data_IF_788501156477
#
_entry.id   IF_788501156477
#
_cell.length_a   1.000
_cell.length_b   1.000
_cell.length_c   1.000
_cell.angle_alpha   90.00
_cell.angle_beta   90.00
_cell.angle_gamma   90.00
#
_symmetry.space_group_name_H-M   'P 1'
#
loop_
_entity.id
_entity.type
_entity.pdbx_description
1 polymer ?
#
# COMPACT_ATOMS: atom_id res chain seq x y z
N UNK A 1 8.12 -25.23 15.74
CA UNK A 1 6.91 -24.27 15.05
C UNK A 1 8.17 -23.06 14.63
N UNK A 2 7.54 -23.47 13.61
CA UNK A 2 8.30 -21.75 12.74
C UNK A 2 7.48 -20.88 11.89
N UNK A 3 8.94 -19.41 12.16
CA UNK A 3 7.36 -18.36 12.39
C UNK A 3 8.51 -17.38 10.26
N UNK A 4 7.72 -17.18 9.27
CA UNK A 4 7.99 -16.55 8.70
C UNK A 4 7.09 -15.10 8.49
N UNK A 5 7.49 -14.01 7.91
CA UNK A 5 7.37 -12.92 7.37
C UNK A 5 7.22 -13.19 6.42
N UNK A 6 5.62 -12.75 5.48
CA UNK A 6 5.60 -12.88 3.99
C UNK A 6 4.83 -11.31 4.07
N UNK A 7 5.11 -10.14 2.74
CA UNK A 7 5.20 -9.24 2.21
C UNK A 7 5.43 -8.92 1.11
N UNK A 8 5.71 -7.62 0.70
CA UNK A 8 6.00 -7.61 -0.86
C UNK A 8 7.93 -6.77 -0.66
N UNK A 9 8.86 -6.83 -1.49
CA UNK A 9 9.74 -6.26 -1.29
C UNK A 9 10.28 -4.57 -1.32
N UNK A 10 9.15 -3.76 -1.35
CA UNK A 10 9.40 -2.82 -1.69
C UNK A 10 8.24 -2.46 -0.24
N UNK A 11 8.09 -0.71 -0.19
CA UNK A 11 7.14 -0.22 0.51
C UNK A 11 6.77 0.95 -0.53
N UNK A 12 5.57 1.54 -0.19
CA UNK A 12 4.97 2.61 -1.10
C UNK A 12 4.49 3.39 0.19
N UNK A 13 4.94 5.24 -0.43
CA UNK A 13 4.26 6.39 0.87
C UNK A 13 3.01 6.18 0.68
N UNK A 14 2.25 6.74 1.37
CA UNK A 14 0.93 6.91 1.39
C UNK A 14 0.41 8.21 0.72
N UNK A 15 0.71 9.14 0.53
CA UNK A 15 0.26 10.11 -0.68
C UNK A 15 0.30 9.55 -2.09
N UNK A 16 1.66 8.14 -2.54
CA UNK A 16 0.93 7.77 -3.69
C UNK A 16 0.58 6.80 -3.52
N UNK A 17 -0.41 6.45 -2.49
CA UNK A 17 -1.50 5.32 -2.47
C UNK A 17 -2.30 6.21 -2.83
N UNK A 18 -2.95 7.17 -2.43
CA UNK A 18 -3.94 8.24 -2.54
C UNK A 18 -3.80 8.73 -4.17
N UNK A 19 -2.88 8.90 -5.02
CA UNK A 19 -2.52 9.08 -6.31
C UNK A 19 -3.02 8.07 -7.13
N UNK A 20 -2.61 7.32 -6.63
CA UNK A 20 -3.15 5.73 -7.18
C UNK A 20 -4.98 5.29 -7.55
N UNK A 21 -5.38 6.07 -6.40
CA UNK A 21 -6.56 5.91 -5.91
C UNK A 21 -7.55 6.78 -7.24
N UNK A 22 -7.26 8.52 -7.42
CA UNK A 22 -7.51 9.38 -7.92
C UNK A 22 -7.20 8.69 -9.56
N UNK A 23 -5.81 8.30 -10.11
CA UNK A 23 -5.54 7.84 -11.33
C UNK A 23 -6.65 6.78 -11.84
N UNK A 24 -6.94 5.61 -10.78
CA UNK A 24 -7.66 3.95 -11.74
C UNK A 24 -9.16 5.24 -11.52
N UNK A 25 -9.81 5.82 -10.67
CA UNK A 25 -11.06 6.85 -10.54
C UNK A 25 -10.99 7.39 -11.52
N UNK A 26 -10.03 7.80 -12.47
CA UNK A 26 -10.02 8.68 -13.70
C UNK A 26 -10.94 10.11 -13.25
N UNK A 27 -10.56 11.18 -12.08
CA UNK A 27 -10.64 12.11 -11.29
C UNK A 27 -9.70 12.91 -11.83
N UNK A 28 -9.98 14.32 -11.88
CA UNK A 28 -9.21 15.56 -12.51
C UNK A 28 -9.52 16.82 -11.66
N UNK A 29 -8.27 17.24 -11.38
CA UNK A 29 -8.52 18.22 -10.47
C UNK A 29 -9.12 17.90 -8.56
N UNK A 30 -8.21 17.19 -8.30
CA UNK A 30 -8.24 16.66 -6.89
C UNK A 30 -7.35 17.23 -6.25
N UNK A 31 -7.69 17.92 -4.97
CA UNK A 31 -6.88 18.37 -4.20
C UNK A 31 -6.31 17.01 -2.71
N UNK A 32 -5.54 17.46 -2.62
CA UNK A 32 -4.71 16.81 -1.19
C UNK A 32 -4.14 17.61 -0.06
N UNK A 33 -5.59 17.59 1.18
CA UNK A 33 -5.09 17.83 2.11
C UNK A 33 -4.24 17.05 3.66
N UNK A 34 -3.55 17.30 3.72
CA UNK A 34 -3.11 16.71 4.73
C UNK A 34 -2.71 17.09 6.08
N UNK A 35 -3.29 16.63 7.44
CA UNK A 35 -3.32 16.98 8.93
C UNK A 35 -2.41 17.72 9.41
N UNK A 36 -1.49 17.21 8.91
CA UNK A 36 0.23 17.53 9.29
C UNK A 36 0.57 16.09 10.68
N UNK A 37 -0.39 15.14 10.79
CA UNK A 37 -0.54 13.86 11.74
C UNK A 37 0.10 14.35 12.80
N UNK A 38 0.44 13.37 13.67
CA UNK A 38 1.27 13.46 15.24
C UNK A 38 2.51 13.23 15.18
N UNK A 39 3.90 13.47 16.14
CA UNK A 39 4.64 13.40 16.14
C UNK A 39 5.67 12.54 14.97
N UNK A 40 5.86 13.89 14.09
CA UNK A 40 6.84 14.15 13.22
C UNK A 40 6.16 13.05 11.48
N UNK A 41 4.22 13.74 12.18
CA UNK A 41 3.83 13.26 10.34
C UNK A 41 3.02 11.50 10.51
N UNK A 42 2.67 11.04 11.73
CA UNK A 42 1.99 10.07 11.51
C UNK A 42 0.62 10.22 11.74
N UNK A 43 -0.16 9.17 11.00
CA UNK A 43 -1.11 9.16 11.18
C UNK A 43 -1.95 9.23 12.72
N UNK A 44 -1.75 8.72 14.04
CA UNK A 44 -1.89 8.54 14.75
C UNK A 44 -1.50 8.18 16.14
N UNK A 45 -1.29 8.41 16.93
CA UNK A 45 -0.31 7.61 18.35
C UNK A 45 -0.31 6.41 18.15
N UNK A 46 0.51 5.30 18.23
CA UNK A 46 0.97 4.41 17.79
C UNK A 46 1.25 3.51 16.10
N UNK A 47 1.01 4.79 15.31
CA UNK A 47 1.22 4.38 14.05
C UNK A 47 2.80 4.06 13.36
N UNK A 48 2.76 2.81 13.00
CA UNK A 48 4.03 3.02 12.92
C UNK A 48 4.58 3.15 11.09
N UNK A 49 5.19 4.68 11.85
CA UNK A 49 5.44 5.46 9.88
C UNK A 49 6.28 4.65 9.09
N UNK A 50 7.37 3.89 9.03
CA UNK A 50 8.20 2.97 8.56
C UNK A 50 8.20 1.38 8.58
N UNK A 51 7.49 0.52 7.54
CA UNK A 51 7.20 -0.74 7.52
C UNK A 51 7.64 -1.28 6.65
N UNK A 52 8.69 -2.22 6.74
CA UNK A 52 8.92 -3.53 5.87
C UNK A 52 9.44 -4.69 6.31
N UNK A 53 9.25 -5.98 6.36
CA UNK A 53 9.46 -7.08 6.84
C UNK A 53 10.46 -7.65 5.78
N UNK A 54 11.54 -8.16 6.34
CA UNK A 54 12.58 -9.22 5.37
C UNK A 54 12.12 -10.28 5.12
N UNK A 55 11.72 -10.57 3.82
CA UNK A 55 11.51 -12.09 3.38
C UNK A 55 12.24 -12.76 3.01
N UNK A 56 13.40 -12.64 3.05
CA UNK A 56 14.12 -13.64 2.83
C UNK A 56 14.54 -14.91 3.00
N UNK A 57 13.85 -14.77 4.61
CA UNK A 57 14.06 -16.30 4.74
C UNK A 57 12.40 -17.32 4.10
N UNK A 58 11.79 -16.53 3.75
CA UNK A 58 10.86 -17.45 2.88
C UNK A 58 11.05 -17.35 1.67
N UNK A 59 11.70 -16.04 0.74
CA UNK A 59 12.49 -16.64 -0.51
C UNK A 59 13.40 -17.56 -0.19
N UNK A 60 14.02 -17.82 0.62
CA UNK A 60 14.95 -18.80 0.29
C UNK A 60 14.45 -20.56 -0.16
N UNK A 61 13.10 -20.63 0.33
CA UNK A 61 12.18 -21.78 0.25
C UNK A 61 11.61 -21.44 -1.04
N UNK A 62 11.52 -20.77 -2.03
CA UNK A 62 11.04 -20.70 -3.50
C UNK A 62 9.79 -19.59 -3.74
N UNK A 63 9.54 -19.11 -2.44
CA UNK A 63 8.45 -17.95 -2.62
C UNK A 63 8.39 -16.44 -2.92
N UNK A 64 7.81 -16.06 -3.81
CA UNK A 64 8.25 -14.82 -4.25
C UNK A 64 7.03 -14.28 -4.69
N UNK A 65 6.94 -12.57 -4.34
CA UNK A 65 5.95 -11.88 -4.36
C UNK A 65 5.74 -11.73 -5.55
N UNK A 66 4.15 -11.84 -6.33
CA UNK A 66 3.97 -11.69 -7.79
C UNK A 66 3.93 -10.28 -8.27
N UNK A 67 3.35 -9.48 -6.98
CA UNK A 67 3.23 -7.74 -7.59
C UNK A 67 4.01 -6.99 -6.67
N UNK A 68 4.76 -5.88 -6.82
CA UNK A 68 5.36 -4.94 -6.10
C UNK A 68 4.06 -4.61 -5.13
N UNK A 69 4.63 -3.31 -4.43
CA UNK A 69 3.80 -2.61 -3.21
C UNK A 69 2.44 -1.73 -4.36
N UNK A 70 3.23 -1.16 -5.30
CA UNK A 70 2.41 -0.14 -6.05
C UNK A 70 1.07 -0.91 -7.38
N UNK A 71 1.92 -2.02 -7.75
CA UNK A 71 0.97 -2.81 -8.07
C UNK A 71 -0.22 -3.76 -7.38
N UNK A 72 0.18 -3.38 -6.28
CA UNK A 72 -0.87 -4.76 -5.86
C UNK A 72 -2.04 -3.71 -5.14
N UNK A 73 -1.59 -2.16 -4.71
CA UNK A 73 -2.21 -1.38 -4.81
C UNK A 73 -3.09 -0.80 -5.57
N UNK A 74 -2.71 -0.60 -6.78
CA UNK A 74 -3.22 -0.12 -8.20
C UNK A 74 -4.19 -1.53 -8.19
N UNK A 75 -4.02 -2.73 -8.42
CA UNK A 75 -4.60 -3.68 -8.65
C UNK A 75 -6.05 -3.82 -7.91
N UNK A 76 -5.50 -3.56 -6.39
CA UNK A 76 -6.65 -3.56 -5.48
C UNK A 76 -7.71 -2.19 -5.83
N UNK A 77 -7.17 -1.20 -6.18
CA UNK A 77 -8.01 -0.13 -6.12
C UNK A 77 -9.05 -0.33 -7.35
N UNK A 78 -8.12 -0.93 -8.50
CA UNK A 78 -9.02 -0.89 -9.73
C UNK A 78 -10.56 -2.23 -9.06
N UNK A 79 -10.12 -3.57 -8.61
CA UNK A 79 -10.86 -4.54 -8.00
C UNK A 79 -11.87 -3.47 -7.42
N UNK A 80 -11.61 -2.98 -6.55
CA UNK A 80 -12.80 -2.47 -5.29
C UNK A 80 -13.96 -0.97 -6.08
N UNK A 81 -13.07 -0.34 -7.22
CA UNK A 81 -14.06 0.49 -8.05
C UNK A 81 -14.99 -0.46 -8.93
N UNK A 82 -14.63 -1.63 -9.81
CA UNK A 82 -14.88 -2.56 -10.51
C UNK A 82 -16.57 -3.33 -9.45
N UNK A 83 -16.40 -3.78 -8.32
CA UNK A 83 -17.09 -4.33 -7.12
C UNK A 83 -17.90 -3.05 -6.82
N UNK A 84 -17.67 -1.85 -6.35
CA UNK A 84 -18.83 -0.73 -6.23
C UNK A 84 -19.55 -0.03 -7.48
N UNK A 85 -18.36 -0.21 -8.43
CA UNK A 85 -19.33 1.25 -9.93
C UNK A 85 -19.79 -0.08 -11.08
N UNK A 86 -20.03 -1.55 -10.76
CA UNK A 86 -21.05 -2.32 -11.30
C UNK A 86 -22.41 -2.43 -11.02
N UNK A 87 -23.24 -1.44 -11.29
CA UNK A 87 -24.77 -1.86 -11.48
C UNK A 87 -25.32 -2.92 -12.09
#
# INVERSE_FOLDING_TARGET
VEFFNIGSEDWIEVWRIAEIVVEEMGLTNVSFHFTGGVDGGRGWRGDVKYMRLSIERLKSLGWRPKLNSEEAVRRTAQEIIKETCMD
#
